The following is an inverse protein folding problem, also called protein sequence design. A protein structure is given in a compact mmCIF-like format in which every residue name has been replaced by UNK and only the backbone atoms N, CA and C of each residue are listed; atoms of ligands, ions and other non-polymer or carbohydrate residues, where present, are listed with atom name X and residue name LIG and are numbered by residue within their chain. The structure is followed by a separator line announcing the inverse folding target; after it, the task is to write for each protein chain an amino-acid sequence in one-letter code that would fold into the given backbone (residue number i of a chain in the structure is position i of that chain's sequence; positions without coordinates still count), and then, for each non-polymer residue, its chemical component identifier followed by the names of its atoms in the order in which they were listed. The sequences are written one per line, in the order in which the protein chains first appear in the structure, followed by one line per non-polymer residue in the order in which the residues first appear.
data_IF_118135147613
#
_entry.id   IF_118135147613
#
_cell.length_a   1.000
_cell.length_b   1.000
_cell.length_c   1.000
_cell.angle_alpha   90.00
_cell.angle_beta   90.00
_cell.angle_gamma   90.00
#
_symmetry.space_group_name_H-M   'P 1'
#
loop_
_entity.id
_entity.type
_entity.pdbx_description
1 polymer ?
#
# COMPACT_ATOMS: atom_id res chain seq x y z
N UNK A 1 12.33 -0.49 -36.74
CA UNK A 1 11.85 -2.17 -36.17
C UNK A 1 10.83 -1.85 -35.65
N UNK A 2 9.92 -2.94 -35.91
CA UNK A 2 8.64 -3.17 -34.96
C UNK A 2 9.45 -4.11 -33.65
N UNK A 3 9.41 -3.63 -32.84
CA UNK A 3 9.69 -4.11 -30.97
C UNK A 3 8.14 -4.60 -31.60
N UNK A 4 7.85 -6.16 -30.92
CA UNK A 4 6.68 -6.89 -30.42
C UNK A 4 6.83 -7.04 -28.86
N UNK A 5 5.85 -6.63 -28.33
CA UNK A 5 5.70 -6.80 -27.00
C UNK A 5 6.14 -7.84 -26.17
N UNK A 6 6.82 -9.04 -26.74
CA UNK A 6 6.92 -10.16 -26.70
C UNK A 6 8.36 -10.28 -26.27
N UNK A 7 8.86 -9.51 -26.86
CA UNK A 7 10.57 -9.16 -26.61
C UNK A 7 11.10 -8.56 -25.56
N UNK A 8 9.59 -7.71 -24.75
CA UNK A 8 10.35 -7.06 -23.74
C UNK A 8 9.56 -7.42 -22.20
N UNK A 9 9.56 -8.88 -22.47
CA UNK A 9 8.52 -9.53 -21.53
C UNK A 9 9.34 -10.21 -20.06
N UNK A 10 9.22 -9.37 -19.17
CA UNK A 10 10.43 -9.28 -17.93
C UNK A 10 10.21 -10.74 -17.49
N UNK A 11 8.93 -11.53 -17.84
CA UNK A 11 8.24 -12.67 -16.50
C UNK A 11 7.15 -13.43 -17.54
N UNK A 12 7.13 -14.49 -17.42
CA UNK A 12 5.73 -15.55 -17.87
C UNK A 12 4.73 -15.46 -16.92
N UNK A 13 4.34 -16.61 -17.30
CA UNK A 13 2.79 -16.92 -16.74
C UNK A 13 3.36 -17.87 -15.30
N UNK A 14 3.86 -18.61 -15.51
CA UNK A 14 4.58 -19.36 -14.71
C UNK A 14 5.18 -18.66 -13.59
N UNK A 15 5.88 -17.70 -13.61
CA UNK A 15 6.17 -16.95 -12.59
C UNK A 15 5.40 -16.23 -11.94
N UNK A 16 4.15 -15.51 -12.78
CA UNK A 16 3.27 -15.09 -11.74
C UNK A 16 2.74 -15.79 -10.74
N UNK A 17 2.03 -17.38 -11.17
CA UNK A 17 1.45 -18.37 -10.63
C UNK A 17 2.31 -18.74 -9.20
N UNK A 18 3.50 -18.70 -9.40
CA UNK A 18 4.64 -18.95 -8.28
C UNK A 18 4.45 -17.98 -6.93
N UNK A 19 4.44 -16.75 -7.77
CA UNK A 19 4.61 -15.64 -7.06
C UNK A 19 3.00 -14.94 -6.32
N UNK A 20 2.30 -15.42 -6.61
CA UNK A 20 0.77 -15.78 -5.95
C UNK A 20 0.60 -16.35 -4.90
N UNK A 21 1.46 -17.63 -4.85
CA UNK A 21 0.95 -18.79 -4.56
C UNK A 21 1.90 -18.12 -2.56
N UNK A 22 2.92 -17.74 -2.87
CA UNK A 22 3.69 -16.59 -1.76
C UNK A 22 2.86 -15.25 -0.84
N UNK A 23 1.99 -15.26 -1.71
CA UNK A 23 1.33 -13.65 -1.35
C UNK A 23 0.40 -14.10 -0.12
N UNK A 24 0.16 -13.59 0.97
CA UNK A 24 -0.14 -13.91 2.05
C UNK A 24 -1.13 -12.72 2.41
N UNK A 25 -2.50 -12.73 2.73
CA UNK A 25 -3.50 -11.21 2.85
C UNK A 25 -3.78 -11.28 4.46
N UNK A 26 -3.64 -10.08 3.84
CA UNK A 26 -4.37 -9.13 5.23
C UNK A 26 -5.40 -8.44 5.30
N UNK A 27 -6.34 -8.01 5.91
CA UNK A 27 -7.67 -7.49 6.16
C UNK A 27 -7.23 -5.78 6.77
N UNK A 28 -8.07 -5.05 6.43
CA UNK A 28 -8.19 -3.83 7.07
C UNK A 28 -7.73 -4.08 8.66
N UNK A 29 -7.71 -2.99 9.37
CA UNK A 29 -7.42 -3.02 10.39
C UNK A 29 -7.10 -4.29 11.38
N UNK A 30 -6.08 -5.51 10.72
CA UNK A 30 -5.36 -6.34 11.54
C UNK A 30 -4.03 -6.24 11.16
N UNK A 31 -3.55 -6.07 12.68
CA UNK A 31 -1.62 -6.06 13.38
C UNK A 31 -1.31 -7.32 12.46
N UNK A 32 -0.17 -7.62 12.00
CA UNK A 32 0.49 -8.58 11.35
C UNK A 32 1.64 -8.64 11.82
N UNK A 33 2.50 -9.44 12.36
CA UNK A 33 3.64 -9.37 13.32
C UNK A 33 4.92 -10.10 12.28
N UNK A 34 5.42 -9.60 11.82
CA UNK A 34 7.11 -10.42 10.99
C UNK A 34 8.35 -10.53 12.55
N UNK A 35 8.62 -12.12 12.44
CA UNK A 35 9.93 -12.24 13.64
C UNK A 35 10.93 -12.14 13.09
N UNK A 36 11.73 -11.07 13.33
CA UNK A 36 13.15 -11.24 12.74
C UNK A 36 13.97 -11.58 13.24
N UNK A 37 15.63 -11.69 13.11
CA UNK A 37 16.86 -11.78 13.73
C UNK A 37 16.88 -10.54 14.75
N UNK A 38 16.54 -9.02 13.67
CA UNK A 38 16.97 -7.78 14.42
C UNK A 38 16.00 -7.53 15.28
N UNK A 39 14.77 -7.69 15.60
CA UNK A 39 13.52 -7.75 15.78
C UNK A 39 12.43 -8.27 15.15
N UNK A 40 10.80 -7.45 16.12
CA UNK A 40 9.50 -8.06 15.47
C UNK A 40 9.43 -6.85 14.97
N UNK A 41 8.88 -7.03 13.21
CA UNK A 41 8.57 -5.76 12.95
C UNK A 41 7.18 -5.89 13.03
N UNK A 42 5.71 -5.20 12.86
CA UNK A 42 4.17 -5.70 13.10
C UNK A 42 4.10 -4.10 11.76
N UNK A 43 2.96 -4.85 11.19
CA UNK A 43 2.35 -3.70 10.36
C UNK A 43 0.84 -3.59 9.99
N UNK A 44 0.10 -2.29 10.28
CA UNK A 44 -1.22 -2.77 10.35
C UNK A 44 -2.13 -1.79 9.01
N UNK A 45 -2.72 -2.28 8.25
CA UNK A 45 -3.74 -1.89 6.80
C UNK A 45 -4.66 -1.09 7.77
N UNK A 46 -4.48 -0.15 7.00
CA UNK A 46 -5.81 1.04 6.80
C UNK A 46 -6.54 1.67 5.53
N UNK A 47 -7.79 1.82 5.38
CA UNK A 47 -8.43 2.48 3.87
C UNK A 47 -7.36 3.89 3.49
N UNK A 48 -7.37 3.21 1.99
CA UNK A 48 -6.61 4.15 0.99
C UNK A 48 -7.61 4.74 -0.05
N UNK A 49 -8.54 4.64 -0.03
CA UNK A 49 -9.86 4.92 -0.79
C UNK A 49 -9.22 4.92 -2.40
N UNK A 50 -8.51 4.90 -2.83
CA UNK A 50 -7.74 5.46 -4.30
C UNK A 50 -9.11 4.32 -5.34
N UNK A 51 -8.55 2.77 -4.95
CA UNK A 51 -9.18 2.15 -5.77
C UNK A 51 -9.21 0.72 -4.98
N UNK A 52 -10.64 -0.33 -5.23
CA UNK A 52 -10.95 -1.59 -4.43
C UNK A 52 -9.47 -2.13 -3.69
N UNK A 53 -9.47 -2.47 -2.54
CA UNK A 53 -8.58 -2.66 -1.60
C UNK A 53 -7.21 -2.09 -1.51
N UNK A 54 -7.57 -0.81 -2.13
CA UNK A 54 -5.88 0.03 -1.93
C UNK A 54 -5.79 0.49 -0.05
N UNK A 55 -4.52 0.31 0.68
CA UNK A 55 -4.45 0.46 2.28
C UNK A 55 -2.53 0.74 2.13
N UNK A 56 -3.36 1.96 3.37
CA UNK A 56 -2.43 2.64 3.89
C UNK A 56 -1.67 1.50 4.85
N UNK A 57 0.03 1.53 5.05
CA UNK A 57 0.06 0.45 6.08
C UNK A 57 1.03 1.77 7.15
N UNK A 58 0.47 1.11 8.77
CA UNK A 58 1.39 1.63 10.03
C UNK A 58 2.50 0.59 10.18
N UNK A 59 3.33 0.94 9.99
CA UNK A 59 5.03 -0.14 10.20
C UNK A 59 5.48 0.37 11.49
N UNK A 60 5.48 -0.46 11.96
CA UNK A 60 6.03 -0.44 13.65
C UNK A 60 7.31 -1.44 14.15
N UNK A 61 8.81 -0.80 13.96
CA UNK A 61 9.75 -1.23 14.92
C UNK A 61 10.37 -0.60 15.95
N UNK A 62 10.83 -0.96 16.53
CA UNK A 62 11.23 -0.71 17.74
C UNK A 62 10.41 0.44 18.46
N UNK A 63 9.28 0.49 18.41
CA UNK A 63 8.59 1.65 19.11
C UNK A 63 8.07 2.58 17.89
N UNK A 64 9.10 2.77 16.63
CA UNK A 64 9.36 3.69 15.80
C UNK A 64 8.05 3.35 14.82
N UNK A 65 6.82 4.59 14.84
CA UNK A 65 6.16 4.14 13.67
C UNK A 65 5.91 5.19 12.47
N UNK A 66 5.86 4.19 11.30
CA UNK A 66 5.65 4.85 9.81
C UNK A 66 4.66 4.78 9.48
N UNK A 67 4.05 5.58 8.69
CA UNK A 67 2.71 5.74 7.76
C UNK A 67 3.27 5.15 6.12
N UNK A 68 3.18 4.24 5.65
CA UNK A 68 3.35 4.56 4.54
C UNK A 68 1.83 4.54 3.90
N UNK A 69 1.54 5.71 2.86
CA UNK A 69 -0.04 5.68 2.15
C UNK A 69 -0.16 5.22 1.15
N UNK A 70 1.36 4.69 0.22
CA UNK A 70 0.61 4.67 -1.05
C UNK A 70 0.19 5.63 -1.67
N UNK A 71 -1.03 5.41 -2.99
CA UNK A 71 -1.51 6.55 -3.26
C UNK A 71 -3.38 6.47 -2.69
N UNK A 72 -3.31 7.94 -1.96
CA UNK A 72 -4.85 7.55 -1.22
C UNK A 72 -5.55 8.81 -2.06
N UNK A 73 -6.85 8.52 -1.68
CA UNK A 73 -7.94 9.74 -1.74
C UNK A 73 -8.99 9.69 -0.65
N UNK A 74 -8.72 10.86 -0.54
CA UNK A 74 -9.77 11.36 1.00
C UNK A 74 -11.24 11.72 -0.11
N UNK A 75 -11.58 11.95 -1.66
CA UNK A 75 -13.12 12.10 -2.32
C UNK A 75 -13.90 11.59 -1.89
N UNK A 76 -14.60 11.44 -1.43
CA UNK A 76 -15.95 10.22 -1.40
C UNK A 76 -16.44 10.03 -2.90
N UNK A 77 -16.36 8.88 -3.05
CA UNK A 77 -16.40 7.75 -4.16
C UNK A 77 -18.19 7.24 -3.78
N UNK A 78 -18.66 6.85 -5.06
CA UNK A 78 -20.49 6.18 -4.59
C UNK A 78 -19.92 4.33 -3.79
N UNK A 79 -18.81 4.05 -4.26
CA UNK A 79 -18.30 2.69 -4.45
C UNK A 79 -17.29 2.71 -3.35
N UNK A 80 -16.46 4.22 -3.36
CA UNK A 80 -15.14 3.51 -2.29
C UNK A 80 -15.45 4.32 -0.91
N UNK A 81 -15.22 4.16 0.46
CA UNK A 81 -14.93 5.20 1.36
C UNK A 81 -13.75 5.63 0.78
N UNK A 82 -13.48 6.98 1.37
CA UNK A 82 -12.03 7.11 1.16
C UNK A 82 -10.78 7.04 2.56
N UNK A 83 -9.55 7.58 2.21
CA UNK A 83 -8.69 7.59 2.93
C UNK A 83 -9.08 8.03 4.57
N UNK A 84 -9.07 6.51 5.35
CA UNK A 84 -9.22 6.91 7.12
C UNK A 84 -7.87 7.44 7.54
N UNK A 85 -8.54 8.13 8.57
CA UNK A 85 -7.62 8.75 9.46
C UNK A 85 -6.91 8.19 10.78
N UNK A 86 -5.39 7.75 10.65
CA UNK A 86 -5.16 6.75 11.42
C UNK A 86 -4.62 6.93 12.60
N UNK A 87 -5.86 6.87 13.74
CA UNK A 87 -5.69 6.59 15.20
C UNK A 87 -4.54 6.51 15.81
N UNK A 88 -3.24 6.90 15.27
CA UNK A 88 -2.04 6.48 16.37
C UNK A 88 -1.06 7.90 16.01
N UNK A 89 -0.27 7.85 17.09
CA UNK A 89 0.60 9.03 16.60
C UNK A 89 1.77 8.27 15.55
N UNK A 90 2.52 9.25 14.37
CA UNK A 90 3.19 8.73 13.29
C UNK A 90 4.43 9.63 13.84
N UNK A 91 5.44 8.92 13.57
CA UNK A 91 6.73 9.89 13.58
C UNK A 91 7.29 9.86 12.78
N UNK A 92 7.01 9.03 11.21
CA UNK A 92 7.69 9.77 9.83
C UNK A 92 6.43 9.12 8.93
N UNK A 93 6.49 10.14 7.78
CA UNK A 93 5.06 9.85 6.99
C UNK A 93 6.12 9.91 5.59
N UNK A 94 5.24 8.60 4.38
CA UNK A 94 5.91 8.57 3.52
C UNK A 94 4.30 8.27 2.78
N UNK A 95 4.60 9.84 2.13
CA UNK A 95 3.34 9.71 1.32
C UNK A 95 3.50 10.15 -0.76
N UNK A 96 2.36 10.06 -1.21
CA UNK A 96 2.73 10.52 -3.07
C UNK A 96 2.50 11.95 -2.59
N UNK A 97 2.89 11.84 -3.96
CA UNK A 97 3.11 13.63 -3.66
C UNK A 97 2.47 13.96 -5.30
N UNK A 98 1.69 12.89 -6.11
CA UNK A 98 1.28 12.88 -7.34
C UNK A 98 0.66 14.72 -8.40
N UNK A 99 0.08 15.21 -7.45
CA UNK A 99 -0.86 16.41 -7.91
C UNK A 99 0.36 17.77 -7.61
N UNK A 100 1.01 17.05 -6.49
CA UNK A 100 2.19 18.15 -6.17
C UNK A 100 1.49 19.79 -5.72
N UNK A 101 1.46 20.39 -6.39
CA UNK A 101 1.09 21.83 -6.06
C UNK A 101 -0.29 21.88 -7.30
N UNK A 102 -0.87 20.89 -7.68
CA UNK A 102 -2.12 21.48 -9.07
C UNK A 102 -2.92 20.94 -7.81
N UNK A 103 -4.32 21.53 -8.42
CA UNK A 103 -5.52 22.07 -7.08
C UNK A 103 -6.62 21.19 -7.94
N UNK A 104 -7.93 20.28 -7.63
CA UNK A 104 -8.66 19.99 -7.72
C UNK A 104 -9.57 20.97 -8.37
N UNK A 105 -10.77 20.52 -9.87
CA UNK A 105 -11.05 21.32 -9.58
C UNK A 105 -12.37 20.52 -8.99
N UNK A 106 -13.53 22.11 -8.63
CA UNK A 106 -14.32 20.88 -8.25
C UNK A 106 -16.07 20.37 -8.79
#
# INVERSE_FOLDING_TARGET
SKITAAEDQVYGRTDIDKCMQRIDTCTFHQTVTISTPAGPISFTAYRAGHVLGAAMFVVEIDGVRLLYTGDFSREVDRHLPHAEVVPAPIHALVVESTYGVQLHEP
#
